data_IF_181535585036
#
_entry.id   IF_181535585036
#
_cell.length_a   1.000
_cell.length_b   1.000
_cell.length_c   1.000
_cell.angle_alpha   90.00
_cell.angle_beta   90.00
_cell.angle_gamma   90.00
#
_symmetry.space_group_name_H-M   'P 1'
#
loop_
_entity.id
_entity.type
_entity.pdbx_description
1 polymer ?
#
# COMPACT_ATOMS: atom_id res chain seq x y z
N UNK A 1 -10.47 8.40 -9.78
CA UNK A 1 -9.51 8.22 -8.69
C UNK A 1 -8.49 7.15 -9.03
N UNK A 2 -8.96 6.07 -9.65
CA UNK A 2 -8.10 4.93 -9.95
C UNK A 2 -7.00 5.31 -10.93
N UNK A 3 -7.31 6.26 -11.81
CA UNK A 3 -6.32 6.74 -12.77
C UNK A 3 -5.18 7.48 -12.07
N UNK A 4 -5.52 8.18 -10.99
CA UNK A 4 -4.51 8.85 -10.17
C UNK A 4 -3.78 7.86 -9.29
N UNK A 5 -4.49 6.84 -8.83
CA UNK A 5 -3.89 5.79 -8.01
C UNK A 5 -2.91 4.94 -8.81
N UNK A 6 -3.12 4.90 -10.12
CA UNK A 6 -2.18 4.24 -11.02
C UNK A 6 -0.83 4.96 -11.02
N UNK A 7 -0.87 6.28 -11.01
CA UNK A 7 0.34 7.08 -10.91
C UNK A 7 1.00 6.92 -9.55
N UNK A 8 0.20 6.97 -8.50
CA UNK A 8 0.69 6.79 -7.14
C UNK A 8 1.30 5.40 -6.95
N UNK A 9 0.65 4.40 -7.53
CA UNK A 9 1.16 3.03 -7.48
C UNK A 9 2.58 2.94 -8.03
N UNK A 10 2.79 3.54 -9.20
CA UNK A 10 4.10 3.55 -9.83
C UNK A 10 5.12 4.29 -8.99
N UNK A 11 4.67 5.36 -8.33
CA UNK A 11 5.53 6.12 -7.42
C UNK A 11 5.91 5.29 -6.20
N UNK A 12 4.93 4.54 -5.67
CA UNK A 12 5.11 3.84 -4.42
C UNK A 12 5.89 2.54 -4.62
N UNK A 13 5.81 1.98 -5.82
CA UNK A 13 6.58 0.79 -6.18
C UNK A 13 8.03 1.15 -6.45
N UNK A 14 8.80 1.38 -5.39
CA UNK A 14 10.19 1.81 -5.53
C UNK A 14 11.06 0.71 -6.10
N UNK A 15 10.76 -0.53 -5.73
CA UNK A 15 11.52 -1.68 -6.23
C UNK A 15 11.21 -1.94 -7.70
N UNK A 16 9.99 -1.62 -8.11
CA UNK A 16 9.56 -1.84 -9.49
C UNK A 16 9.23 -3.31 -9.73
N UNK A 17 8.59 -3.93 -8.75
CA UNK A 17 8.30 -5.36 -8.81
C UNK A 17 6.92 -5.63 -9.38
N UNK A 18 6.13 -4.58 -9.51
CA UNK A 18 4.76 -4.69 -10.02
C UNK A 18 3.77 -4.87 -8.87
N UNK A 19 4.22 -4.57 -7.66
CA UNK A 19 3.34 -4.64 -6.49
C UNK A 19 3.94 -3.85 -5.32
N UNK A 20 3.13 -3.64 -4.29
CA UNK A 20 3.56 -2.89 -3.12
C UNK A 20 4.08 -3.82 -2.03
N UNK A 21 5.33 -3.64 -1.63
CA UNK A 21 5.92 -4.44 -0.58
C UNK A 21 5.52 -3.91 0.80
N UNK A 22 5.84 -4.68 1.84
CA UNK A 22 5.52 -4.29 3.20
C UNK A 22 6.28 -3.02 3.60
N UNK A 23 7.57 -2.97 3.26
CA UNK A 23 8.40 -1.81 3.55
C UNK A 23 7.97 -0.62 2.71
N UNK A 24 7.58 -0.87 1.47
CA UNK A 24 7.07 0.18 0.60
C UNK A 24 5.73 0.71 1.11
N UNK A 25 4.92 -0.18 1.68
CA UNK A 25 3.66 0.20 2.29
C UNK A 25 3.87 1.11 3.50
N UNK A 26 4.89 0.79 4.29
CA UNK A 26 5.27 1.64 5.41
C UNK A 26 5.55 3.07 4.95
N UNK A 27 6.17 3.20 3.79
CA UNK A 27 6.42 4.51 3.19
C UNK A 27 5.11 5.17 2.77
N UNK A 28 4.22 4.38 2.18
CA UNK A 28 2.92 4.88 1.74
C UNK A 28 2.17 5.53 2.89
N UNK A 29 2.17 4.86 4.04
CA UNK A 29 1.51 5.38 5.23
C UNK A 29 2.01 6.78 5.58
N UNK A 30 3.33 6.96 5.51
CA UNK A 30 3.93 8.27 5.72
C UNK A 30 3.53 9.24 4.62
N UNK A 31 3.49 8.75 3.39
CA UNK A 31 3.27 9.61 2.22
C UNK A 31 1.83 10.06 2.14
N UNK A 32 0.94 9.30 2.77
CA UNK A 32 -0.48 9.64 2.82
C UNK A 32 -0.80 10.47 4.06
N UNK A 33 0.16 10.57 4.97
CA UNK A 33 0.03 11.40 6.15
C UNK A 33 -0.79 10.70 7.22
N UNK A 34 -0.74 9.37 7.23
CA UNK A 34 -1.48 8.57 8.19
C UNK A 34 -0.61 8.22 9.39
N UNK A 35 -1.16 8.45 10.59
CA UNK A 35 -0.40 8.24 11.82
C UNK A 35 -0.60 6.83 12.35
N UNK A 36 0.26 5.91 11.92
CA UNK A 36 0.26 4.55 12.44
C UNK A 36 1.61 4.21 13.07
N UNK A 37 1.59 3.26 14.02
CA UNK A 37 2.81 2.74 14.60
C UNK A 37 3.42 1.65 13.72
N UNK A 38 4.62 1.22 14.07
CA UNK A 38 5.30 0.15 13.34
C UNK A 38 4.45 -1.11 13.29
N UNK A 39 3.72 -1.36 14.38
CA UNK A 39 2.85 -2.52 14.46
C UNK A 39 1.55 -2.31 13.70
N UNK A 40 0.97 -1.11 13.86
CA UNK A 40 -0.30 -0.79 13.23
C UNK A 40 -0.21 -0.86 11.72
N UNK A 41 0.93 -0.40 11.19
CA UNK A 41 1.17 -0.44 9.74
C UNK A 41 1.19 -1.87 9.23
N UNK A 42 1.85 -2.76 9.96
CA UNK A 42 1.92 -4.16 9.59
C UNK A 42 0.55 -4.82 9.67
N UNK A 43 -0.26 -4.39 10.65
CA UNK A 43 -1.60 -4.91 10.81
C UNK A 43 -2.49 -4.53 9.63
N UNK A 44 -2.42 -3.26 9.23
CA UNK A 44 -3.20 -2.78 8.10
C UNK A 44 -2.72 -3.41 6.79
N UNK A 45 -1.41 -3.61 6.68
CA UNK A 45 -0.84 -4.32 5.55
C UNK A 45 -1.42 -5.72 5.42
N UNK A 46 -1.44 -6.45 6.51
CA UNK A 46 -1.98 -7.81 6.53
C UNK A 46 -3.47 -7.81 6.23
N UNK A 47 -4.16 -6.76 6.67
CA UNK A 47 -5.59 -6.61 6.40
C UNK A 47 -5.85 -6.41 4.91
N UNK A 48 -4.98 -5.64 4.26
CA UNK A 48 -5.11 -5.39 2.84
C UNK A 48 -4.51 -6.52 2.01
N UNK A 49 -3.71 -7.35 2.66
CA UNK A 49 -3.16 -8.55 2.03
C UNK A 49 -4.20 -9.66 1.94
N UNK A 50 -5.13 -9.50 1.00
CA UNK A 50 -6.22 -10.47 0.86
C UNK A 50 -5.70 -11.84 0.45
N UNK A 51 -4.70 -11.85 -0.43
CA UNK A 51 -4.15 -13.10 -0.95
C UNK A 51 -3.21 -13.75 0.06
N UNK A 52 -2.88 -13.01 1.11
CA UNK A 52 -1.99 -13.52 2.15
C UNK A 52 -0.66 -13.99 1.56
N UNK A 53 -0.12 -13.19 0.66
CA UNK A 53 1.13 -13.54 -0.01
C UNK A 53 2.29 -12.70 0.50
N UNK A 54 2.00 -11.80 1.43
CA UNK A 54 3.02 -10.89 1.97
C UNK A 54 3.23 -9.70 1.04
N UNK A 55 2.23 -9.40 0.22
CA UNK A 55 2.32 -8.31 -0.74
C UNK A 55 0.95 -7.72 -1.04
N UNK A 56 0.94 -6.49 -1.55
CA UNK A 56 -0.29 -5.87 -2.01
C UNK A 56 -0.30 -5.70 -3.52
N UNK A 57 -1.24 -6.34 -4.18
CA UNK A 57 -1.36 -6.27 -5.64
C UNK A 57 -1.95 -4.93 -6.07
N UNK A 58 -1.92 -4.67 -7.38
CA UNK A 58 -2.49 -3.45 -7.93
C UNK A 58 -3.97 -3.34 -7.64
N UNK A 59 -4.69 -4.43 -7.87
CA UNK A 59 -6.13 -4.47 -7.61
C UNK A 59 -6.42 -4.26 -6.13
N UNK A 60 -5.61 -4.86 -5.27
CA UNK A 60 -5.75 -4.70 -3.83
C UNK A 60 -5.24 -3.33 -3.38
N UNK A 61 -4.32 -2.76 -4.14
CA UNK A 61 -3.83 -1.41 -3.88
C UNK A 61 -4.94 -0.39 -4.03
N UNK A 62 -5.72 -0.51 -5.10
CA UNK A 62 -6.85 0.38 -5.34
C UNK A 62 -7.86 0.31 -4.20
N UNK A 63 -8.00 -0.88 -3.62
CA UNK A 63 -8.85 -1.05 -2.45
C UNK A 63 -8.22 -0.45 -1.20
N UNK A 64 -6.91 -0.63 -1.07
CA UNK A 64 -6.19 -0.14 0.11
C UNK A 64 -6.23 1.37 0.19
N UNK A 65 -6.06 2.03 -0.95
CA UNK A 65 -6.00 3.49 -1.01
C UNK A 65 -7.35 4.10 -0.64
N UNK A 66 -8.42 3.33 -0.81
CA UNK A 66 -9.75 3.75 -0.39
C UNK A 66 -9.98 3.46 1.09
N UNK A 67 -9.35 2.39 1.59
CA UNK A 67 -9.50 1.99 2.98
C UNK A 67 -8.54 2.77 3.87
N UNK A 68 -7.47 3.29 3.27
CA UNK A 68 -6.44 3.98 4.02
C UNK A 68 -6.39 5.46 3.65
N UNK A 69 -6.65 6.32 4.62
CA UNK A 69 -6.62 7.76 4.40
C UNK A 69 -5.23 8.24 3.99
#
# INVERSE_FOLDING_TARGET
SEEELSECFRIFDKDGNGFIDREEFGDIIRLTGEQLTDEDVDEIFGDSDTDKNGRIDFDEFLKMMENVQ
#
